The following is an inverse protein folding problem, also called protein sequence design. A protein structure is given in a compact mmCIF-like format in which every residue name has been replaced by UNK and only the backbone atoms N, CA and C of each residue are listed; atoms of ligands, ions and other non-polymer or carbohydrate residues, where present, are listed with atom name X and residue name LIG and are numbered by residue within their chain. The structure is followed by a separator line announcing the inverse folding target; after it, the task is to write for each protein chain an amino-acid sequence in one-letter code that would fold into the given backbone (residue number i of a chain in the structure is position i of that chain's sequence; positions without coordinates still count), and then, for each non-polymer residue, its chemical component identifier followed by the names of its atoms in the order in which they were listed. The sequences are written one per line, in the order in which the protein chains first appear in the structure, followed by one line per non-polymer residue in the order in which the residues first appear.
data_IF_919523152733
#
_entry.id   IF_919523152733
#
_cell.length_a   1.000
_cell.length_b   1.000
_cell.length_c   1.000
_cell.angle_alpha   90.00
_cell.angle_beta   90.00
_cell.angle_gamma   90.00
#
_symmetry.space_group_name_H-M   'P 1'
#
loop_
_entity.id
_entity.type
_entity.pdbx_description
1 polymer ?
#
# COMPACT_ATOMS: atom_id res chain seq x y z
N UNK A 1 -2.38 10.11 -10.58
CA UNK A 1 -3.22 10.80 -9.93
C UNK A 1 -4.64 10.78 -11.03
N UNK A 2 -5.73 10.16 -10.55
CA UNK A 2 -6.96 10.34 -11.46
C UNK A 2 -7.89 11.66 -11.12
N UNK A 3 -7.61 12.72 -10.21
CA UNK A 3 -7.46 14.11 -10.31
C UNK A 3 -6.60 15.32 -10.55
N UNK A 4 -6.33 15.84 -11.44
CA UNK A 4 -5.25 16.91 -11.89
C UNK A 4 -5.31 18.54 -11.50
N UNK A 5 -5.87 18.33 -10.32
CA UNK A 5 -6.36 19.56 -8.98
C UNK A 5 -5.08 19.47 -7.57
N UNK A 6 -5.07 20.63 -7.97
CA UNK A 6 -4.55 21.14 -6.72
C UNK A 6 -5.34 20.28 -5.45
N UNK A 7 -4.53 19.47 -4.55
CA UNK A 7 -5.12 19.00 -3.50
C UNK A 7 -5.01 19.82 -2.05
N UNK A 8 -5.27 19.50 -0.96
CA UNK A 8 -5.58 20.43 0.14
C UNK A 8 -3.88 19.57 1.50
N UNK A 9 -4.30 19.07 2.05
CA UNK A 9 -3.78 17.77 3.34
C UNK A 9 -3.62 16.41 2.94
N UNK A 10 -4.29 15.90 1.43
CA UNK A 10 -4.34 15.03 1.60
C UNK A 10 -4.28 14.60 0.13
N UNK A 11 -3.87 13.33 -0.67
CA UNK A 11 -4.18 13.18 -2.13
C UNK A 11 -4.62 11.52 -2.31
N UNK A 12 -4.90 11.66 -3.33
CA UNK A 12 -5.64 9.92 -3.84
C UNK A 12 -4.82 9.59 -5.05
N UNK A 13 -3.84 8.62 -5.31
CA UNK A 13 -3.16 7.90 -6.49
C UNK A 13 -4.18 6.38 -6.52
N UNK A 14 -4.27 6.63 -7.75
CA UNK A 14 -4.83 4.97 -8.26
C UNK A 14 -3.31 3.84 -8.40
N UNK A 15 -3.61 2.30 -8.32
CA UNK A 15 -2.72 1.48 -8.76
C UNK A 15 -3.23 0.38 -9.64
N UNK A 16 -4.52 1.76 -10.50
CA UNK A 16 -4.80 0.91 -11.45
C UNK A 16 -3.74 0.16 -12.95
N UNK A 17 -2.90 0.97 -13.22
CA UNK A 17 -1.81 0.94 -14.00
C UNK A 17 -0.64 -0.55 -13.56
N UNK A 18 -0.62 -0.62 -12.31
CA UNK A 18 -0.06 -1.95 -11.52
C UNK A 18 -0.65 -3.24 -11.74
N UNK A 19 -2.25 -3.19 -12.34
CA UNK A 19 -2.85 -4.45 -12.48
C UNK A 19 -2.33 -5.23 -13.96
N UNK A 20 -1.71 -4.75 -15.02
CA UNK A 20 -1.40 -4.92 -15.66
C UNK A 20 -0.02 -6.00 -15.69
N UNK A 21 0.70 -5.71 -14.34
CA UNK A 21 1.24 -6.69 -13.48
C UNK A 21 0.97 -7.65 -12.67
N UNK A 22 -0.34 -7.76 -12.78
CA UNK A 22 -0.85 -8.88 -11.35
C UNK A 22 -0.56 -7.89 -10.04
N UNK A 23 -0.29 -6.63 -10.16
CA UNK A 23 -0.03 -6.02 -8.52
C UNK A 23 -1.30 -5.21 -8.18
N UNK A 24 -1.79 -5.52 -6.91
CA UNK A 24 -2.87 -4.40 -6.70
C UNK A 24 -2.36 -3.76 -5.31
N UNK A 25 -3.27 -2.64 -5.14
CA UNK A 25 -2.92 -1.59 -4.15
C UNK A 25 -2.45 -2.16 -2.82
N UNK A 26 -3.11 -3.61 -2.58
CA UNK A 26 -2.68 -4.58 -0.88
C UNK A 26 -1.57 -4.55 -1.36
N UNK A 27 -0.70 -5.05 -2.25
CA UNK A 27 0.68 -5.48 -2.61
C UNK A 27 1.43 -4.37 -2.47
N UNK A 28 1.57 -3.15 -2.87
CA UNK A 28 1.58 -1.87 -2.77
C UNK A 28 1.97 -1.55 -0.87
N UNK A 29 0.50 -1.58 -0.48
CA UNK A 29 0.78 -1.22 0.90
C UNK A 29 1.47 -2.35 1.64
N UNK A 30 1.92 -3.58 1.01
CA UNK A 30 2.50 -4.52 2.03
C UNK A 30 4.22 -4.30 1.63
N UNK A 31 4.71 -3.92 0.52
CA UNK A 31 5.77 -3.50 0.27
C UNK A 31 6.16 -2.12 1.00
N UNK A 32 5.63 -1.40 1.10
CA UNK A 32 6.07 -0.27 2.16
C UNK A 32 5.83 -0.96 3.22
N UNK A 33 5.38 -1.65 4.18
CA UNK A 33 5.89 -2.49 5.94
C UNK A 33 7.31 -3.06 5.48
N UNK A 34 7.71 -3.66 4.25
CA UNK A 34 9.08 -4.25 4.19
C UNK A 34 10.18 -3.25 4.71
N UNK A 35 9.64 -1.46 3.72
CA UNK A 35 10.57 -0.29 4.24
C UNK A 35 10.16 0.62 5.01
N UNK A 36 9.93 -0.21 5.96
CA UNK A 36 9.69 0.90 6.96
C UNK A 36 8.70 1.52 7.69
N UNK A 37 7.77 1.54 6.66
CA UNK A 37 6.25 2.92 6.54
C UNK A 37 4.94 1.91 7.05
N UNK A 38 4.33 2.44 7.83
CA UNK A 38 3.03 2.18 7.67
C UNK A 38 1.97 2.76 6.40
N UNK A 39 1.65 1.78 5.93
CA UNK A 39 0.69 1.91 4.51
C UNK A 39 -0.17 3.61 4.55
N UNK A 40 -0.43 3.84 4.11
CA UNK A 40 -1.88 5.03 3.88
C UNK A 40 -2.69 4.17 3.18
N UNK A 41 -4.24 4.62 3.73
CA UNK A 41 -4.95 4.18 3.45
C UNK A 41 -5.30 3.64 2.26
N UNK A 42 -5.79 2.59 2.16
CA UNK A 42 -6.12 2.08 0.73
C UNK A 42 -7.47 1.40 0.52
N UNK A 43 -7.70 1.15 -0.60
CA UNK A 43 -9.32 1.25 -1.49
C UNK A 43 -10.49 1.84 -0.74
N UNK A 44 -10.18 3.16 -0.36
CA UNK A 44 -10.95 4.37 -0.03
C UNK A 44 -10.25 5.84 -0.64
N UNK A 45 -11.04 6.62 -1.02
CA UNK A 45 -12.66 6.69 -1.74
C UNK A 45 -12.33 5.03 -2.61
N UNK A 46 -13.99 4.89 -2.71
CA UNK A 46 -14.29 3.50 -3.70
C UNK A 46 -14.56 4.20 -4.95
N UNK A 47 -14.69 5.45 -5.13
CA UNK A 47 -14.61 6.04 -6.43
C UNK A 47 -13.69 5.74 -7.30
N UNK A 48 -12.12 5.85 -6.55
CA UNK A 48 -10.63 5.44 -7.32
C UNK A 48 -10.41 3.98 -7.34
N UNK A 49 -10.51 3.40 -8.29
CA UNK A 49 -9.80 2.27 -8.34
C UNK A 49 -8.36 1.83 -7.88
N UNK A 50 -8.25 0.57 -7.27
CA UNK A 50 -6.90 0.49 -6.56
C UNK A 50 -6.70 1.87 -5.64
N UNK A 51 -7.64 2.37 -4.93
CA UNK A 51 -7.15 3.51 -4.57
C UNK A 51 -6.14 3.36 -3.24
N UNK A 52 -5.29 4.42 -3.17
CA UNK A 52 -3.83 4.61 -2.28
C UNK A 52 -3.84 6.27 -1.69
N UNK A 53 -4.66 6.40 -0.75
CA UNK A 53 -4.70 7.83 -0.05
C UNK A 53 -4.32 8.45 0.97
N UNK A 54 -2.59 9.16 0.60
CA UNK A 54 -1.83 9.60 1.57
C UNK A 54 -2.46 10.96 2.18
N UNK A 55 -2.34 11.04 3.78
CA UNK A 55 -2.07 12.38 4.08
C UNK A 55 -1.14 12.24 4.82
N UNK A 56 -0.11 13.11 4.86
CA UNK A 56 1.19 13.03 5.51
C UNK A 56 1.13 14.03 6.86
N UNK A 57 0.60 14.90 7.26
CA UNK A 57 -0.13 15.66 7.97
C UNK A 57 1.01 16.53 8.00
N UNK A 58 0.76 18.07 9.36
CA UNK A 58 1.78 19.19 9.26
C UNK A 58 3.08 18.69 9.93
N UNK A 59 2.89 17.92 10.87
CA UNK A 59 4.20 17.55 11.61
C UNK A 59 5.44 16.35 11.04
N UNK A 60 5.14 15.78 9.91
CA UNK A 60 6.41 15.24 9.18
C UNK A 60 7.53 16.12 8.19
N UNK A 61 8.66 15.77 8.98
CA UNK A 61 9.37 16.54 7.70
C UNK A 61 9.73 16.45 6.70
N UNK A 62 10.30 17.19 5.94
CA UNK A 62 10.46 17.52 4.38
C UNK A 62 11.45 15.92 4.10
N UNK A 63 11.75 15.85 4.97
CA UNK A 63 13.39 14.48 4.74
C UNK A 63 12.20 13.44 4.92
N UNK A 64 11.47 13.40 5.83
CA UNK A 64 9.90 12.24 5.81
C UNK A 64 9.34 11.81 4.33
N UNK A 65 9.15 13.01 4.23
CA UNK A 65 8.26 12.71 2.79
C UNK A 65 8.81 12.62 1.43
N UNK A 66 10.16 13.13 1.47
CA UNK A 66 11.16 12.64 0.22
C UNK A 66 11.69 11.34 0.32
N UNK A 67 11.59 10.82 1.84
CA UNK A 67 12.01 9.17 1.65
C UNK A 67 10.89 8.38 1.32
N UNK A 68 9.55 8.66 1.77
CA UNK A 68 8.53 8.39 1.28
C UNK A 68 8.30 8.65 -0.05
N UNK A 69 7.93 9.51 -0.73
CA UNK A 69 8.18 9.67 -2.14
C UNK A 69 9.31 8.66 -2.99
N UNK A 70 10.50 8.81 -2.52
CA UNK A 70 11.39 7.75 -3.25
C UNK A 70 11.29 6.62 -3.11
N UNK A 71 10.37 5.60 -2.14
CA UNK A 71 10.02 4.83 -1.47
C UNK A 71 9.05 4.31 -2.14
N UNK A 72 7.78 5.05 -2.82
CA UNK A 72 6.76 4.82 -3.59
C UNK A 72 7.24 5.13 -5.30
N UNK A 73 8.30 5.30 -6.13
CA UNK A 73 9.21 5.05 -6.72
C UNK A 73 9.44 4.11 -7.24
N UNK A 74 10.18 3.62 -6.10
CA UNK A 74 10.96 2.53 -5.81
C UNK A 74 9.57 0.79 -6.22
N UNK A 75 8.78 1.10 -5.30
CA UNK A 75 7.78 0.37 -5.56
C UNK A 75 7.22 -0.15 -6.69
N UNK A 76 6.68 1.36 -7.25
CA UNK A 76 6.65 1.38 -9.00
C UNK A 76 6.97 0.66 -10.02
N UNK A 77 8.89 0.79 -9.69
CA UNK A 77 9.33 -0.05 -10.66
C UNK A 77 9.23 -1.63 -9.96
N UNK A 78 9.68 -2.18 -8.76
CA UNK A 78 9.64 -3.23 -8.36
C UNK A 78 8.10 -3.95 -8.93
N UNK A 79 6.86 -3.72 -8.74
CA UNK A 79 5.70 -3.58 -9.34
C UNK A 79 5.89 -4.04 -10.91
N UNK A 80 6.28 -3.21 -11.41
CA UNK A 80 6.63 -3.63 -12.99
C UNK A 80 7.77 -4.39 -13.43
N UNK A 81 8.74 -4.41 -12.81
CA UNK A 81 9.78 -5.37 -13.35
C UNK A 81 10.12 -6.73 -12.18
N UNK A 82 9.73 -6.42 -10.72
CA UNK A 82 9.55 -7.93 -9.54
C UNK A 82 8.55 -8.21 -8.87
N UNK A 83 6.84 -8.49 -9.76
CA UNK A 83 6.11 -8.32 -9.12
C UNK A 83 5.95 -9.40 -8.19
N UNK A 84 6.74 -10.45 -8.44
CA UNK A 84 6.62 -11.78 -7.27
C UNK A 84 7.09 -11.67 -5.77
N UNK A 85 8.16 -10.17 -5.79
CA UNK A 85 8.78 -9.35 -4.37
C UNK A 85 7.37 -9.19 -3.86
N UNK A 86 6.83 -8.37 -4.84
CA UNK A 86 5.50 -7.47 -4.05
C UNK A 86 4.59 -8.30 -3.68
N UNK A 87 4.13 -9.12 -3.87
CA UNK A 87 2.94 -10.54 -3.93
C UNK A 87 3.68 -11.08 -2.66
N UNK A 88 5.03 -11.35 -2.33
CA UNK A 88 5.28 -12.36 -1.46
C UNK A 88 5.86 -11.55 0.05
N UNK A 89 5.46 -9.64 -0.32
CA UNK A 89 5.39 -8.65 0.98
C UNK A 89 4.33 -8.92 1.54
N UNK A 90 4.56 -8.88 3.11
CA UNK A 90 5.95 -9.08 3.68
C UNK A 90 6.67 -9.68 4.54
N UNK A 91 7.96 -9.40 4.12
CA UNK A 91 8.53 -10.55 4.78
C UNK A 91 9.62 -10.76 5.61
N UNK A 92 9.85 -8.95 5.97
CA UNK A 92 10.86 -8.70 6.77
C UNK A 92 10.09 -8.68 8.41
N UNK A 93 8.56 -8.72 8.72
CA UNK A 93 8.25 -8.57 9.77
C UNK A 93 7.55 -10.03 10.31
N UNK A 94 7.42 -10.43 11.97
CA UNK A 94 7.49 -11.74 11.97
C UNK A 94 6.45 -12.41 11.39
N UNK A 95 5.20 -12.12 11.22
CA UNK A 95 4.14 -13.09 10.57
C UNK A 95 4.08 -11.88 9.29
N UNK A 96 4.03 -13.26 8.00
CA UNK A 96 3.97 -12.38 6.04
C UNK A 96 2.05 -12.44 6.43
N UNK A 97 1.70 -12.68 4.92
CA UNK A 97 0.33 -12.44 5.17
C UNK A 97 -0.54 -13.66 5.45
N UNK A 98 -1.44 -12.93 6.51
CA UNK A 98 -2.42 -14.08 7.20
C UNK A 98 -3.42 -14.38 6.29
N UNK A 99 -3.84 -15.36 6.03
CA UNK A 99 -4.78 -16.27 5.28
C UNK A 99 -6.29 -15.71 6.10
N UNK A 100 -6.77 -14.34 5.71
CA UNK A 100 -8.00 -14.04 5.81
C UNK A 100 -9.22 -14.79 5.35
N UNK A 101 -9.12 -15.49 4.43
CA UNK A 101 -10.39 -16.64 3.85
C UNK A 101 -10.41 -17.63 4.53
N UNK A 102 -9.35 -18.31 5.38
CA UNK A 102 -9.18 -18.76 6.31
C UNK A 102 -9.62 -18.62 7.76
N UNK A 103 -9.12 -17.82 7.85
CA UNK A 103 -9.83 -17.00 9.41
C UNK A 103 -11.49 -16.51 9.42
N UNK A 104 -11.74 -15.65 7.85
CA UNK A 104 -13.22 -15.82 7.82
C UNK A 104 -14.22 -17.04 7.92
N UNK A 105 -13.54 -18.22 7.11
CA UNK A 105 -14.10 -19.61 7.08
C UNK A 105 -14.33 -20.17 8.29
N UNK A 106 -12.68 -20.62 8.82
CA UNK A 106 -12.95 -21.05 10.30
C UNK A 106 -12.38 -19.93 11.77
N UNK A 107 -13.39 -19.36 11.61
CA UNK A 107 -13.39 -18.83 12.82
C UNK A 107 -12.65 -19.31 14.06
N UNK A 108 -11.21 -19.21 14.81
CA UNK A 108 -10.81 -19.74 16.26
C UNK A 108 -10.76 -18.75 16.90
N UNK A 109 -11.96 -18.28 17.38
CA UNK A 109 -11.89 -17.60 18.96
C UNK A 109 -11.48 -17.89 20.13
N UNK A 110 -10.68 -17.82 20.66
CA UNK A 110 -10.03 -18.53 21.83
C UNK A 110 -11.21 -18.11 22.76
N UNK A 111 -11.86 -19.48 23.31
CA UNK A 111 -12.74 -19.31 24.43
C UNK A 111 -12.10 -18.17 25.88
N UNK A 112 -12.23 -17.01 25.70
CA UNK A 112 -12.59 -16.50 27.08
C UNK A 112 -12.82 -17.06 27.84
#
# INVERSE_FOLDING_TARGET
MPFGQTCKHECVFSGEKQIAHGIHAIDIAKGLIDRGFHPPTVYFPTIVKEAIMIEPTETESKETLDTFIATMIDLAKVAENEPDKLKAAPVTTPVGRLDETAAAKNVDIAEL
#
